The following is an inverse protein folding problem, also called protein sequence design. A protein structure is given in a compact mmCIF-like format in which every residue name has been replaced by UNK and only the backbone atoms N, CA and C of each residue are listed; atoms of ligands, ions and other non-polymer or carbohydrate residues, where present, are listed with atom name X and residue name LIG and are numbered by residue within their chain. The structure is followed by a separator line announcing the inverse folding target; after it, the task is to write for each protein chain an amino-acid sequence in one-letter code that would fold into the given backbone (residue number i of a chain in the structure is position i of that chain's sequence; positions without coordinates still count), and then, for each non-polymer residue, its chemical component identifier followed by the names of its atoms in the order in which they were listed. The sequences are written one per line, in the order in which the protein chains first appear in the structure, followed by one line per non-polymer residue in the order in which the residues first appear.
data_IF_917074832756
#
_entry.id   IF_917074832756
#
_cell.length_a   1.000
_cell.length_b   1.000
_cell.length_c   1.000
_cell.angle_alpha   90.00
_cell.angle_beta   90.00
_cell.angle_gamma   90.00
#
_symmetry.space_group_name_H-M   'P 1'
#
loop_
_entity.id
_entity.type
_entity.pdbx_description
1 polymer ?
#
# COMPACT_ATOMS: atom_id res chain seq x y z
N UNK A 1 -7.57 -92.99 18.19
CA UNK A 1 -7.99 -91.62 17.63
C UNK A 1 -6.46 -90.52 17.99
N UNK A 2 -6.10 -90.18 17.18
CA UNK A 2 -4.60 -89.32 17.37
C UNK A 2 -5.10 -87.60 17.11
N UNK A 3 -4.87 -87.11 18.29
CA UNK A 3 -5.24 -85.74 17.85
C UNK A 3 -3.87 -85.01 17.46
N UNK A 4 -4.10 -84.45 15.97
CA UNK A 4 -2.85 -83.58 15.58
C UNK A 4 -2.82 -82.15 15.99
N UNK A 5 -1.75 -81.63 17.00
CA UNK A 5 -2.10 -80.32 17.06
C UNK A 5 -1.10 -79.70 16.29
N UNK A 6 -1.56 -79.05 15.41
CA UNK A 6 -1.47 -77.68 14.64
C UNK A 6 -0.44 -76.36 15.30
N UNK A 7 1.08 -76.48 15.42
CA UNK A 7 1.34 -75.40 15.62
C UNK A 7 2.08 -74.10 14.37
N UNK A 8 1.34 -73.15 15.19
CA UNK A 8 1.20 -72.04 14.10
C UNK A 8 2.33 -71.43 14.38
N UNK A 9 3.60 -70.87 13.94
CA UNK A 9 4.49 -70.09 14.08
C UNK A 9 4.61 -69.15 13.53
N UNK A 10 4.27 -67.75 14.15
CA UNK A 10 4.63 -66.61 13.71
C UNK A 10 6.09 -66.09 13.75
N UNK A 11 6.25 -65.79 12.57
CA UNK A 11 7.33 -64.98 12.03
C UNK A 11 7.60 -63.59 12.25
N UNK A 12 7.88 -62.81 13.76
CA UNK A 12 7.78 -61.66 13.75
C UNK A 12 9.09 -61.18 12.91
N UNK A 13 8.72 -60.22 11.80
CA UNK A 13 9.82 -59.82 10.97
C UNK A 13 9.67 -58.08 11.49
N UNK A 14 11.09 -58.48 12.32
CA UNK A 14 11.33 -56.56 13.05
C UNK A 14 11.90 -56.10 11.48
N UNK A 15 11.09 -55.13 11.53
CA UNK A 15 11.34 -54.49 10.13
C UNK A 15 12.60 -53.13 11.13
N UNK A 16 14.00 -53.45 10.46
CA UNK A 16 15.04 -52.36 10.81
C UNK A 16 14.40 -51.06 10.15
N UNK A 17 13.87 -50.71 11.14
CA UNK A 17 13.63 -48.92 10.56
C UNK A 17 15.13 -48.28 10.63
N UNK A 18 15.29 -48.24 9.09
CA UNK A 18 16.48 -47.04 9.09
C UNK A 18 16.06 -46.38 9.14
N UNK A 19 16.63 -45.29 10.07
CA UNK A 19 16.42 -43.55 10.80
C UNK A 19 17.86 -43.35 9.38
N UNK A 20 16.89 -42.79 8.03
CA UNK A 20 17.52 -41.96 7.59
C UNK A 20 18.15 -40.88 7.90
N UNK A 21 19.42 -40.81 8.26
CA UNK A 21 20.39 -40.19 8.90
C UNK A 21 20.02 -38.95 7.59
N UNK A 22 18.99 -37.52 7.74
CA UNK A 22 19.03 -36.65 7.22
C UNK A 22 20.14 -35.57 7.51
N UNK A 23 20.80 -35.85 6.71
CA UNK A 23 22.17 -34.81 6.34
C UNK A 23 21.18 -33.23 6.40
N UNK A 24 21.21 -32.71 7.43
CA UNK A 24 20.69 -31.22 7.08
C UNK A 24 22.22 -30.63 6.25
N UNK A 25 22.27 -30.06 5.45
CA UNK A 25 22.71 -29.28 4.14
C UNK A 25 23.08 -28.16 5.22
N UNK A 26 24.23 -27.68 5.12
CA UNK A 26 24.45 -26.15 5.77
C UNK A 26 23.28 -24.92 5.49
N UNK A 27 22.55 -24.99 6.34
CA UNK A 27 21.44 -23.77 5.55
C UNK A 27 21.96 -22.05 5.46
N UNK A 28 23.28 -22.03 6.01
CA UNK A 28 23.46 -20.49 6.66
C UNK A 28 24.17 -20.08 4.62
N UNK A 29 23.51 -18.99 4.60
CA UNK A 29 23.51 -18.09 3.58
C UNK A 29 24.62 -16.73 3.76
N UNK A 30 25.39 -16.92 3.85
CA UNK A 30 26.48 -15.56 3.87
C UNK A 30 26.45 -14.35 2.85
N UNK A 31 26.17 -14.77 1.86
CA UNK A 31 25.72 -13.82 0.88
C UNK A 31 24.46 -13.90 0.26
N UNK A 32 24.02 -12.83 -0.50
CA UNK A 32 24.78 -11.37 -0.44
C UNK A 32 23.80 -10.43 1.41
N UNK A 33 25.35 -9.95 1.58
CA UNK A 33 24.64 -9.05 3.18
C UNK A 33 23.73 -8.08 2.87
N UNK A 34 22.75 -7.81 3.79
CA UNK A 34 21.98 -6.69 4.03
C UNK A 34 22.54 -5.87 3.48
N UNK A 35 22.20 -4.66 3.13
CA UNK A 35 22.69 -3.61 3.18
C UNK A 35 22.13 -2.59 4.68
N UNK A 36 23.12 -2.06 4.96
CA UNK A 36 22.41 -1.37 6.23
C UNK A 36 22.14 0.20 6.04
N UNK A 37 21.02 0.23 6.32
CA UNK A 37 20.00 1.55 6.67
C UNK A 37 19.79 1.70 7.75
N UNK A 38 20.18 3.29 7.92
CA UNK A 38 19.75 4.04 9.33
C UNK A 38 18.43 4.36 9.62
N UNK A 39 17.39 3.37 10.35
CA UNK A 39 16.33 3.94 10.76
C UNK A 39 15.68 5.02 10.80
N UNK A 40 16.11 5.90 10.94
CA UNK A 40 15.73 7.32 12.08
C UNK A 40 15.29 7.46 13.00
N UNK A 41 15.22 8.36 13.66
CA UNK A 41 15.03 8.83 15.35
C UNK A 41 13.72 8.15 15.97
N UNK A 42 12.43 7.84 14.46
CA UNK A 42 11.42 7.75 15.04
C UNK A 42 11.24 6.45 13.60
N UNK A 43 9.95 5.99 13.95
CA UNK A 43 9.28 5.15 12.67
C UNK A 43 8.74 6.01 11.32
N UNK A 44 8.32 7.49 12.30
CA UNK A 44 8.02 8.52 10.97
C UNK A 44 8.96 9.17 10.16
N UNK A 45 10.16 9.03 10.92
CA UNK A 45 11.30 9.41 9.82
C UNK A 45 11.65 8.63 8.48
N UNK A 46 12.09 9.10 7.30
CA UNK A 46 12.84 8.44 6.59
C UNK A 46 13.96 8.25 6.47
N UNK A 47 14.25 6.62 6.37
CA UNK A 47 15.46 6.24 6.56
C UNK A 47 16.39 6.42 5.53
N UNK A 48 17.53 6.45 5.68
CA UNK A 48 18.57 6.87 4.76
C UNK A 48 18.72 6.56 3.73
N UNK A 49 17.89 5.54 2.93
CA UNK A 49 17.79 4.85 1.55
C UNK A 49 16.19 5.30 0.83
N UNK A 50 15.54 6.44 2.06
CA UNK A 50 14.32 7.05 1.59
C UNK A 50 14.44 8.50 -0.15
N UNK A 51 13.71 8.23 -0.15
CA UNK A 51 13.43 9.38 -1.14
C UNK A 51 12.64 10.02 -0.61
N UNK A 52 13.07 10.93 0.08
CA UNK A 52 11.83 12.07 0.62
C UNK A 52 11.18 13.45 -0.61
N UNK A 53 10.07 12.52 -0.33
CA UNK A 53 9.04 13.66 -1.65
C UNK A 53 8.30 14.79 -1.12
N UNK A 54 8.52 14.77 -0.03
CA UNK A 54 7.76 16.19 1.03
C UNK A 54 8.70 16.40 2.53
N UNK A 55 8.97 17.23 2.78
CA UNK A 55 9.98 17.59 3.92
C UNK A 55 9.55 19.23 4.76
N UNK A 56 8.20 19.20 4.53
CA UNK A 56 7.71 20.70 5.21
C UNK A 56 8.23 21.99 4.06
N UNK A 57 9.34 21.83 3.24
CA UNK A 57 9.42 23.36 2.86
C UNK A 57 9.50 23.47 1.32
N UNK A 58 8.86 22.77 0.61
CA UNK A 58 8.31 23.01 -1.15
C UNK A 58 7.66 21.78 -1.54
N UNK A 59 6.92 22.54 -2.77
CA UNK A 59 6.44 21.06 -3.99
C UNK A 59 7.81 20.75 -4.90
N UNK A 60 9.37 20.83 -4.60
CA UNK A 60 9.89 20.94 -5.92
C UNK A 60 9.36 18.94 -6.62
N UNK A 61 9.40 18.15 -6.13
CA UNK A 61 9.42 16.97 -6.54
C UNK A 61 7.60 17.22 -7.51
N UNK A 62 6.47 17.71 -6.95
CA UNK A 62 5.10 17.95 -7.37
C UNK A 62 4.70 18.46 -8.51
N UNK A 63 4.06 17.69 -9.20
CA UNK A 63 3.79 18.83 -10.59
C UNK A 63 2.30 18.53 -10.74
N UNK A 64 1.43 19.53 -11.19
CA UNK A 64 0.12 19.14 -11.90
C UNK A 64 -0.29 18.21 -13.10
N UNK A 65 -0.87 17.66 -13.50
CA UNK A 65 -1.25 17.14 -14.68
C UNK A 65 -0.88 17.61 -16.11
N UNK A 66 -0.93 18.79 -16.25
CA UNK A 66 -0.67 19.69 -17.03
C UNK A 66 1.65 20.01 -17.84
N UNK A 67 1.79 19.52 -16.58
CA UNK A 67 3.50 19.92 -16.17
C UNK A 67 3.37 20.61 -15.49
N UNK A 68 2.80 21.63 -15.24
CA UNK A 68 2.86 23.00 -14.33
C UNK A 68 3.44 22.94 -12.56
N UNK A 69 3.97 23.42 -12.25
CA UNK A 69 4.16 23.35 -10.83
C UNK A 69 3.41 23.19 -9.56
N UNK A 70 3.23 22.27 -8.91
CA UNK A 70 2.22 22.19 -8.03
C UNK A 70 1.91 23.24 -7.10
N UNK A 71 0.70 23.52 -6.81
CA UNK A 71 0.07 24.99 -6.71
C UNK A 71 -0.42 24.65 -5.19
N UNK A 72 -0.65 23.70 -4.34
CA UNK A 72 -1.05 23.61 -2.97
C UNK A 72 -0.46 24.67 -2.17
N UNK A 73 -1.10 25.08 -0.76
CA UNK A 73 -0.70 25.71 0.12
C UNK A 73 0.28 25.32 0.93
N UNK A 74 1.40 25.79 0.97
CA UNK A 74 2.55 25.63 2.11
C UNK A 74 2.44 26.04 3.40
N UNK A 75 2.04 25.79 4.26
CA UNK A 75 2.26 26.37 5.66
C UNK A 75 2.53 25.37 6.76
N UNK A 76 3.33 26.05 7.85
CA UNK A 76 3.45 25.04 9.12
C UNK A 76 4.37 23.68 8.52
N UNK A 77 5.28 23.53 7.45
CA UNK A 77 5.65 22.09 7.63
C UNK A 77 4.78 21.39 6.94
N UNK A 78 3.59 21.74 6.28
CA UNK A 78 2.63 20.91 5.22
C UNK A 78 2.01 21.70 4.37
N UNK A 79 1.40 21.07 3.40
CA UNK A 79 0.55 21.62 2.29
C UNK A 79 -0.74 21.08 2.84
N UNK A 80 -1.62 21.77 1.89
CA UNK A 80 -3.20 21.90 1.86
C UNK A 80 -3.20 21.44 0.48
N UNK A 81 -4.30 20.64 0.28
CA UNK A 81 -5.20 20.80 -1.72
C UNK A 81 -5.88 22.44 -1.57
N UNK A 82 -5.79 23.22 -2.82
CA UNK A 82 -6.16 24.05 -3.14
C UNK A 82 -7.60 23.99 -4.05
N UNK A 83 -8.44 23.78 -3.62
CA UNK A 83 -10.14 23.05 -4.18
C UNK A 83 -9.89 23.74 -5.27
N UNK A 84 -10.02 22.95 -6.69
CA UNK A 84 -10.25 23.65 -7.85
C UNK A 84 -9.04 23.53 -8.47
N UNK A 85 -7.94 23.32 -7.74
CA UNK A 85 -6.87 23.89 -8.84
C UNK A 85 -5.66 22.49 -9.30
N UNK A 86 -6.55 21.57 -9.65
CA UNK A 86 -6.64 20.31 -9.72
C UNK A 86 -5.15 19.39 -8.58
N UNK A 87 -5.77 17.84 -8.97
CA UNK A 87 -4.47 16.99 -8.69
C UNK A 87 -2.53 17.48 -8.51
N UNK A 88 -2.18 16.95 -8.07
CA UNK A 88 -0.45 16.52 -7.98
C UNK A 88 -0.27 15.27 -8.41
N UNK A 89 0.90 15.28 -8.94
CA UNK A 89 2.05 14.12 -9.10
C UNK A 89 2.67 14.46 -8.54
N UNK A 90 3.68 13.00 -8.29
CA UNK A 90 5.02 13.71 -8.00
C UNK A 90 5.84 13.59 -9.86
N UNK A 91 7.23 13.58 -9.66
CA UNK A 91 7.81 14.24 -11.17
C UNK A 91 8.72 12.51 -11.40
N UNK A 92 9.06 12.24 -9.97
CA UNK A 92 9.61 10.88 -10.10
C UNK A 92 8.84 9.80 -10.41
N UNK A 93 8.48 8.52 -11.30
CA UNK A 93 7.93 7.18 -11.32
C UNK A 93 8.45 6.24 -10.34
N UNK A 94 7.66 5.67 -9.42
CA UNK A 94 7.75 4.49 -9.00
C UNK A 94 7.04 3.17 -9.22
N UNK A 95 7.53 2.14 -9.26
CA UNK A 95 6.39 0.86 -8.80
C UNK A 95 6.65 0.14 -7.55
N UNK A 96 7.28 -1.13 -7.17
CA UNK A 96 6.81 -1.42 -5.98
C UNK A 96 7.73 -0.72 -4.99
N UNK A 97 7.27 -0.24 -3.82
CA UNK A 97 7.43 0.59 -2.76
C UNK A 97 6.77 0.88 -1.32
N UNK A 98 7.72 0.89 -0.40
CA UNK A 98 7.07 0.99 1.00
C UNK A 98 7.14 2.65 0.81
N UNK A 99 5.79 3.44 0.96
CA UNK A 99 5.21 4.65 0.94
C UNK A 99 4.98 4.69 2.63
N UNK A 100 5.51 5.86 3.24
CA UNK A 100 5.14 6.85 4.07
C UNK A 100 4.62 8.28 3.69
N UNK A 101 3.13 8.00 4.73
CA UNK A 101 2.59 9.21 4.82
C UNK A 101 2.19 10.16 6.06
N UNK A 102 1.59 11.18 5.79
CA UNK A 102 0.58 12.00 7.24
C UNK A 102 -0.32 12.93 6.33
N UNK A 103 -1.35 12.64 6.79
CA UNK A 103 -2.63 13.17 6.28
C UNK A 103 -3.45 14.00 7.34
N UNK A 104 -3.85 15.13 6.98
CA UNK A 104 -5.36 15.33 8.07
C UNK A 104 -6.62 15.60 7.37
N UNK A 105 -7.50 15.37 7.52
CA UNK A 105 -8.50 15.53 7.28
C UNK A 105 -9.32 17.72 8.02
N UNK A 106 -10.16 18.30 7.33
CA UNK A 106 -10.02 19.46 7.81
C UNK A 106 -11.22 19.67 9.27
N UNK A 107 -10.22 20.77 10.12
CA UNK A 107 -10.96 20.80 11.59
C UNK A 107 -12.65 21.15 11.48
N UNK A 108 -12.93 22.16 10.06
CA UNK A 108 -14.18 22.09 10.09
C UNK A 108 -14.81 21.57 9.04
N UNK A 109 -15.58 21.01 10.00
CA UNK A 109 -16.39 19.41 8.69
C UNK A 109 -17.45 19.85 8.61
N UNK A 110 -17.55 20.03 6.93
CA UNK A 110 -18.21 20.31 5.95
C UNK A 110 -18.75 19.09 5.51
N UNK A 111 -20.12 18.68 4.75
CA UNK A 111 -20.71 17.44 4.40
C UNK A 111 -21.06 16.14 4.90
N UNK A 112 -21.02 15.23 4.65
CA UNK A 112 -21.11 14.00 4.90
C UNK A 112 -20.45 12.81 3.97
N UNK A 113 -20.81 11.27 4.27
CA UNK A 113 -20.02 10.66 3.14
C UNK A 113 -18.68 10.55 2.90
N UNK A 114 -19.18 10.69 1.28
CA UNK A 114 -18.06 11.04 0.25
C UNK A 114 -17.63 12.14 0.30
N UNK A 115 -18.55 13.34 0.22
CA UNK A 115 -18.30 14.54 0.54
C UNK A 115 -17.06 14.95 1.56
N UNK A 116 -17.10 14.47 2.74
CA UNK A 116 -16.36 15.10 3.91
C UNK A 116 -14.62 14.42 4.05
N UNK A 117 -13.74 15.83 4.13
CA UNK A 117 -12.56 15.11 4.29
C UNK A 117 -12.48 14.47 2.90
N UNK A 118 -12.23 14.39 1.71
CA UNK A 118 -11.89 13.74 0.55
C UNK A 118 -10.52 13.83 -0.20
N UNK A 119 -10.05 12.98 -0.58
CA UNK A 119 -8.95 12.89 -1.19
C UNK A 119 -8.65 11.52 -1.35
N UNK A 120 -7.40 11.56 -2.47
CA UNK A 120 -6.98 9.83 -2.47
C UNK A 120 -5.59 9.89 -2.55
N UNK A 121 -5.01 8.64 -2.36
CA UNK A 121 -3.18 7.66 -2.83
C UNK A 121 -3.58 7.36 -4.01
N UNK A 122 -3.45 7.71 -5.24
CA UNK A 122 -3.19 7.18 -6.51
C UNK A 122 -1.76 6.63 -6.59
N UNK A 123 -1.40 4.76 -6.15
CA UNK A 123 0.15 4.70 -6.90
C UNK A 123 -0.67 4.28 -7.81
N UNK A 124 1.09 4.15 -8.66
CA UNK A 124 1.33 4.29 -10.62
C UNK A 124 -0.10 4.80 -11.47
N UNK A 125 -0.39 6.39 -11.03
CA UNK A 125 -0.93 6.67 -11.71
C UNK A 125 -0.98 7.35 -13.01
N UNK A 126 -1.51 6.43 -14.25
CA UNK A 126 -1.45 6.88 -15.63
C UNK A 126 -1.97 8.04 -15.60
N UNK A 127 -0.90 9.05 -16.03
CA UNK A 127 -1.52 10.47 -16.80
C UNK A 127 -2.54 10.14 -18.15
N UNK A 128 -2.92 9.38 -19.11
CA UNK A 128 -2.64 9.57 -20.45
C UNK A 128 -4.18 8.89 -19.90
N UNK A 129 -4.10 8.34 -19.44
CA UNK A 129 -5.68 7.25 -19.37
C UNK A 129 -6.66 7.83 -17.58
N UNK A 130 -6.11 8.63 -16.90
CA UNK A 130 -6.43 8.74 -15.69
C UNK A 130 -6.39 8.11 -14.45
N UNK A 131 -5.81 6.43 -15.08
CA UNK A 131 -6.19 5.80 -13.98
C UNK A 131 -5.28 5.49 -12.76
N UNK A 132 -5.04 4.57 -11.87
CA UNK A 132 -4.18 4.56 -10.84
C UNK A 132 -5.06 3.56 -9.84
N UNK A 133 -4.35 3.18 -8.74
CA UNK A 133 -4.77 2.37 -7.88
C UNK A 133 -4.82 2.69 -6.23
N UNK A 134 -6.11 3.10 -5.91
CA UNK A 134 -7.02 4.26 -5.19
C UNK A 134 -6.61 3.48 -3.73
N UNK A 135 -5.51 4.51 -2.82
CA UNK A 135 -6.01 4.14 -1.33
C UNK A 135 -6.62 5.68 -1.18
N UNK A 136 -7.93 4.92 -0.34
CA UNK A 136 -9.01 6.44 -0.53
C UNK A 136 -8.14 6.76 0.88
N UNK A 137 -8.30 8.57 1.05
CA UNK A 137 -8.77 9.42 2.10
C UNK A 137 -9.77 10.11 2.45
N UNK A 138 -10.31 9.95 3.53
CA UNK A 138 -11.36 10.20 3.99
C UNK A 138 -11.59 11.19 5.33
N UNK A 139 -12.58 11.75 6.13
CA UNK A 139 -13.21 11.88 6.61
C UNK A 139 -14.15 10.79 7.56
N UNK A 140 -13.46 9.76 8.09
CA UNK A 140 -13.92 7.99 8.68
C UNK A 140 -14.82 8.07 9.88
N UNK A 141 -13.75 9.59 10.43
CA UNK A 141 -14.34 9.20 12.21
C UNK A 141 -15.83 9.94 12.27
N UNK A 142 -16.65 8.73 12.78
CA UNK A 142 -17.58 9.50 13.04
C UNK A 142 -18.80 9.46 11.50
N UNK A 143 -18.16 9.15 10.53
CA UNK A 143 -18.86 9.26 9.43
C UNK A 143 -19.26 8.29 8.37
N UNK A 144 -20.80 8.19 8.35
CA UNK A 144 -21.11 6.70 7.68
C UNK A 144 -21.39 7.02 6.24
N UNK A 145 -20.58 6.48 5.36
CA UNK A 145 -20.40 5.83 4.16
C UNK A 145 -20.60 4.10 3.70
N UNK A 146 -20.66 4.22 1.99
CA UNK A 146 -20.17 2.52 1.73
C UNK A 146 -18.64 2.10 2.19
N UNK A 147 -18.97 0.80 2.85
CA UNK A 147 -17.36 0.77 4.02
C UNK A 147 -16.12 0.37 2.83
N UNK A 148 -16.49 -0.08 1.19
CA UNK A 148 -15.31 -0.01 0.29
C UNK A 148 -14.99 1.55 -0.03
N UNK A 149 -15.69 2.15 0.65
CA UNK A 149 -14.87 3.80 0.28
C UNK A 149 -14.37 4.42 1.20
N UNK A 150 -14.36 3.68 2.64
CA UNK A 150 -13.68 4.47 4.32
C UNK A 150 -12.61 4.04 3.49
N UNK A 151 -11.56 5.45 4.95
CA UNK A 151 -10.60 6.08 4.26
C UNK A 151 -9.50 4.53 4.63
N UNK A 152 -8.45 4.38 4.21
CA UNK A 152 -7.47 3.00 3.48
C UNK A 152 -8.31 2.32 2.66
N UNK A 153 -9.74 2.11 2.33
CA UNK A 153 -10.07 1.05 1.22
C UNK A 153 -9.14 1.00 0.18
N UNK A 154 -8.91 -0.06 -0.76
CA UNK A 154 -8.56 -0.27 -1.90
C UNK A 154 -10.03 0.22 -2.65
N UNK A 155 -10.49 1.49 -3.29
CA UNK A 155 -11.36 2.22 -3.49
C UNK A 155 -12.58 1.48 -4.98
N UNK A 156 -13.74 1.03 -3.56
CA UNK A 156 -14.60 0.17 -4.51
C UNK A 156 -13.95 -1.34 -4.67
N UNK A 157 -13.00 -2.09 -4.40
CA UNK A 157 -12.22 -3.00 -4.58
C UNK A 157 -12.69 -3.74 -3.09
N UNK A 158 -11.83 -2.75 -2.08
CA UNK A 158 -11.66 -3.94 -0.87
C UNK A 158 -12.08 -3.05 0.70
N UNK A 159 -12.34 -3.87 1.23
CA UNK A 159 -12.90 -2.72 2.43
C UNK A 159 -11.89 -2.88 3.65
N UNK A 160 -11.61 -2.04 4.37
CA UNK A 160 -10.43 -1.62 5.26
C UNK A 160 -10.80 -3.22 6.58
N UNK A 161 -10.09 -3.27 6.66
CA UNK A 161 -10.20 -4.79 7.79
C UNK A 161 -11.01 -3.46 9.59
N UNK A 162 -10.41 -2.56 9.67
CA UNK A 162 -11.60 -1.65 10.71
C UNK A 162 -11.27 -0.13 10.33
N UNK A 163 -11.90 0.12 11.02
CA UNK A 163 -11.92 2.11 11.06
C UNK A 163 -10.92 2.31 11.90
N UNK A 164 -9.75 2.96 11.70
CA UNK A 164 -8.64 3.32 12.49
C UNK A 164 -8.63 4.90 12.39
N UNK A 165 -9.70 5.17 11.86
CA UNK A 165 -9.28 7.01 11.68
C UNK A 165 -9.14 7.63 13.22
N UNK A 166 -8.73 8.82 13.46
CA UNK A 166 -8.39 9.97 13.87
C UNK A 166 -9.82 11.09 14.23
N UNK A 167 -9.95 11.92 14.86
CA UNK A 167 -10.64 12.63 14.43
C UNK A 167 -10.39 13.83 13.47
N UNK A 168 -11.22 14.66 12.64
CA UNK A 168 -10.46 15.91 12.52
C UNK A 168 -9.97 16.79 13.07
N UNK A 169 -9.02 17.31 11.95
CA UNK A 169 -7.74 18.11 12.88
C UNK A 169 -6.68 17.17 13.20
N UNK A 170 -7.20 15.90 13.33
CA UNK A 170 -5.80 15.07 13.89
C UNK A 170 -4.67 14.33 12.73
N UNK A 171 -3.47 15.18 12.75
CA UNK A 171 -2.55 13.90 11.49
C UNK A 171 -2.67 12.23 11.87
N UNK A 172 -2.82 11.85 10.76
CA UNK A 172 -2.80 10.00 10.83
C UNK A 172 -1.79 9.96 9.95
N UNK A 173 -1.28 8.26 9.76
CA UNK A 173 -0.23 8.04 8.78
C UNK A 173 -0.97 6.85 8.11
N UNK A 174 -0.61 6.71 6.91
CA UNK A 174 -0.36 5.71 6.16
C UNK A 174 1.02 5.16 6.30
N UNK A 175 1.43 4.06 6.22
CA UNK A 175 2.27 2.97 6.40
C UNK A 175 1.89 2.18 5.17
N UNK A 176 2.32 2.31 3.15
CA UNK A 176 1.97 1.48 2.63
C UNK A 176 2.97 0.57 1.80
N UNK A 177 2.92 -0.44 2.07
CA UNK A 177 3.80 -1.80 1.49
C UNK A 177 3.07 -2.48 -0.04
N UNK A 178 3.19 -1.53 -1.25
CA UNK A 178 3.00 -1.86 -2.42
C UNK A 178 3.59 -2.76 -3.06
N UNK A 179 3.28 -3.39 -3.62
CA UNK A 179 3.93 -4.82 -4.94
C UNK A 179 3.44 -4.48 -5.93
N UNK A 180 3.89 -3.84 -7.29
CA UNK A 180 3.27 -3.05 -8.64
C UNK A 180 2.87 -4.60 -9.50
N UNK A 181 1.67 -4.30 -10.39
CA UNK A 181 1.64 -5.47 -11.20
C UNK A 181 2.62 -5.69 -12.28
N UNK A 182 2.97 -7.00 -12.51
CA UNK A 182 3.92 -7.34 -13.46
C UNK A 182 3.05 -8.03 -15.01
N UNK A 183 2.94 -7.45 -16.16
CA UNK A 183 2.69 -7.43 -17.41
C UNK A 183 3.62 -8.50 -18.11
N UNK A 184 3.06 -9.23 -19.33
CA UNK A 184 4.05 -9.91 -19.95
C UNK A 184 3.64 -9.28 -21.10
N UNK A 185 4.52 -9.67 -22.50
CA UNK A 185 5.00 -9.26 -23.51
C UNK A 185 3.65 -8.77 -24.29
N UNK A 186 2.58 -9.56 -24.23
CA UNK A 186 1.61 -9.35 -24.82
C UNK A 186 -0.04 -8.40 -24.18
N UNK A 187 0.38 -7.72 -23.31
CA UNK A 187 0.22 -6.46 -22.28
C UNK A 187 -0.72 -7.55 -20.74
N UNK A 188 -1.06 -8.98 -20.60
CA UNK A 188 -1.64 -9.37 -19.67
C UNK A 188 -1.08 -9.29 -18.64
N UNK A 189 -1.97 -9.47 -17.58
CA UNK A 189 -1.28 -9.94 -16.18
C UNK A 189 -0.57 -11.56 -15.92
N UNK A 190 0.72 -10.94 -15.62
CA UNK A 190 1.74 -12.18 -15.26
C UNK A 190 1.35 -12.33 -13.51
N UNK A 191 1.37 -10.95 -12.77
CA UNK A 191 1.30 -10.80 -11.33
C UNK A 191 0.02 -10.00 -11.03
N UNK A 192 -0.69 -9.67 -10.50
CA UNK A 192 -1.50 -8.81 -10.14
C UNK A 192 -1.14 -7.46 -8.80
N UNK A 193 -1.45 -6.90 -8.81
CA UNK A 193 -0.68 -5.89 -7.21
C UNK A 193 -1.52 -6.04 -6.28
N UNK A 194 -0.62 -5.98 -5.25
CA UNK A 194 -0.54 -6.10 -3.88
C UNK A 194 -0.46 -5.28 -2.65
N UNK A 195 -1.42 -4.88 -1.76
CA UNK A 195 -0.73 -3.76 -1.09
C UNK A 195 -1.14 -4.28 0.38
N UNK A 196 -0.15 -4.03 1.37
CA UNK A 196 -0.49 -4.22 2.77
C UNK A 196 -0.48 -2.35 3.27
N UNK A 197 -1.66 -2.32 4.07
CA UNK A 197 -1.84 -0.75 4.89
C UNK A 197 -1.65 -0.91 6.30
N UNK A 198 -0.99 -0.18 6.81
CA UNK A 198 -1.61 0.68 8.36
C UNK A 198 -1.66 1.75 7.75
N UNK A 199 -2.63 1.61 8.82
CA UNK A 199 -4.06 3.32 8.76
C UNK A 199 -3.31 3.44 10.83
N UNK A 200 -2.73 4.70 10.96
CA UNK A 200 -2.27 4.84 12.63
C UNK A 200 -1.70 3.88 13.35
N UNK A 201 -0.72 3.23 12.84
CA UNK A 201 0.04 2.01 12.81
C UNK A 201 -1.20 0.68 13.12
N UNK A 202 -2.37 0.86 12.77
CA UNK A 202 -3.24 -0.85 12.91
C UNK A 202 -3.26 -0.97 11.15
N UNK A 203 -3.49 -2.16 11.27
CA UNK A 203 -3.25 -3.08 10.07
C UNK A 203 -4.66 -2.88 9.12
N UNK A 204 -4.72 -1.99 8.57
CA UNK A 204 -5.89 -2.21 7.85
C UNK A 204 -6.44 -3.32 5.92
N UNK A 205 -5.34 -3.60 5.40
CA UNK A 205 -5.22 -4.03 4.42
C UNK A 205 -4.39 -4.95 4.49
N UNK A 206 -4.84 -6.37 4.30
CA UNK A 206 -3.38 -7.54 4.57
C UNK A 206 -3.23 -8.26 3.06
N UNK A 207 -1.88 -7.85 2.87
CA UNK A 207 -1.92 -8.50 1.55
C UNK A 207 -2.72 -8.29 0.64
N UNK A 208 -3.43 -7.59 0.51
CA UNK A 208 -4.82 -7.33 -0.40
C UNK A 208 -4.67 -7.37 -1.75
N UNK A 209 -5.25 -8.18 -2.85
CA UNK A 209 -5.07 -8.14 -4.15
C UNK A 209 -5.77 -7.14 -5.12
N UNK A 210 -5.22 -6.06 -5.76
CA UNK A 210 -5.79 -5.24 -6.06
C UNK A 210 -6.23 -6.03 -7.58
N UNK A 211 -7.79 -5.39 -7.88
CA UNK A 211 -8.16 -5.95 -9.16
C UNK A 211 -8.52 -5.29 -10.10
N UNK A 212 -7.15 -4.24 -10.40
CA UNK A 212 -7.34 -3.57 -11.74
C UNK A 212 -6.94 -1.72 -10.99
N UNK A 213 -7.45 -0.66 -12.18
CA UNK A 213 -7.14 0.87 -11.67
C UNK A 213 -8.54 1.11 -10.70
N UNK A 214 -8.49 1.41 -10.25
CA UNK A 214 -10.07 2.26 -9.96
C UNK A 214 -10.23 3.12 -10.73
N UNK A 215 -11.68 2.87 -11.41
CA UNK A 215 -12.53 3.69 -12.33
C UNK A 215 -13.44 3.25 -11.79
N UNK A 216 -14.86 4.32 -12.74
CA UNK A 216 -16.08 4.02 -12.54
C UNK A 216 -16.29 2.46 -13.52
N UNK A 217 -16.57 1.36 -12.20
CA UNK A 217 -17.27 0.35 -12.81
C UNK A 217 -16.32 -0.65 -12.56
N UNK A 218 -16.21 -2.33 -13.20
CA UNK A 218 -15.73 -3.21 -12.60
C UNK A 218 -14.31 -2.68 -12.78
N UNK A 219 -13.49 -2.80 -11.81
CA UNK A 219 -11.68 -2.56 -12.02
C UNK A 219 -11.25 -4.06 -12.24
N UNK A 220 -10.36 -3.20 -13.92
CA UNK A 220 -9.64 -4.39 -14.91
C UNK A 220 -7.88 -3.52 -14.86
N UNK A 221 -7.25 -4.30 -15.37
CA UNK A 221 -5.83 -4.15 -15.37
C UNK A 221 -5.85 -4.39 -17.25
N UNK A 222 -5.14 -2.95 -17.41
CA UNK A 222 -4.60 -2.56 -18.57
C UNK A 222 -3.40 -2.34 -18.21
N UNK A 223 -2.17 -2.95 -19.64
CA UNK A 223 -0.73 -2.36 -19.59
C UNK A 223 -0.26 -1.24 -19.38
N UNK A 224 0.80 -0.86 -18.25
CA UNK A 224 1.13 0.31 -18.39
C UNK A 224 2.97 -0.16 -17.91
N UNK A 225 3.62 0.91 -17.91
CA UNK A 225 4.60 1.00 -17.69
C UNK A 225 4.89 0.12 -16.34
N UNK A 226 6.17 0.14 -15.70
CA UNK A 226 6.75 -0.88 -14.42
C UNK A 226 6.25 0.39 -13.25
N UNK A 227 6.87 2.40 -13.63
CA UNK A 227 7.01 2.52 -13.08
C UNK A 227 6.11 3.95 -13.45
N UNK A 228 5.44 4.57 -12.58
CA UNK A 228 4.68 5.66 -13.10
C UNK A 228 4.55 6.84 -11.60
N UNK A 229 4.01 7.79 -11.79
CA UNK A 229 3.40 8.49 -10.62
C UNK A 229 2.66 8.34 -9.98
N UNK A 230 2.90 8.48 -8.60
CA UNK A 230 2.19 8.49 -7.43
C UNK A 230 0.94 10.07 -7.23
N UNK A 231 0.17 10.40 -7.47
CA UNK A 231 -1.23 11.31 -7.56
C UNK A 231 -1.66 11.24 -5.68
N UNK A 232 -1.72 12.64 -5.56
CA UNK A 232 -2.75 13.15 -4.38
C UNK A 232 -3.70 13.86 -5.43
N UNK A 233 -5.14 13.62 -4.56
CA UNK A 233 -6.35 14.07 -5.83
C UNK A 233 -6.37 15.08 -4.61
N UNK A 234 -6.94 16.02 -5.02
CA UNK A 234 -7.83 17.32 -4.95
C UNK A 234 -9.22 17.12 -5.91
N UNK A 235 -9.91 16.37 -4.75
CA UNK A 235 -11.63 16.02 -4.59
C UNK A 235 -12.64 17.50 -3.84
N UNK A 236 -11.61 18.60 -3.43
CA UNK A 236 -12.33 19.96 -3.92
C UNK A 236 -12.15 20.18 -2.00
N UNK A 237 -11.96 19.29 -1.17
CA UNK A 237 -11.78 19.76 0.66
C UNK A 237 -10.57 19.62 0.58
N UNK A 238 -10.30 20.67 1.84
CA UNK A 238 -9.03 20.94 2.16
C UNK A 238 -8.45 19.94 3.03
N UNK A 239 -7.63 18.89 2.86
CA UNK A 239 -6.86 17.82 2.87
C UNK A 239 -5.81 18.09 2.97
N UNK A 240 -4.81 17.96 4.24
CA UNK A 240 -3.71 18.31 4.46
C UNK A 240 -2.71 17.23 4.51
N UNK A 241 -1.04 17.41 3.97
CA UNK A 241 -0.45 16.66 3.54
C UNK A 241 0.74 17.14 4.57
N UNK A 242 1.68 16.19 5.10
CA UNK A 242 3.42 16.47 5.28
C UNK A 242 3.79 14.73 5.07
N UNK A 243 5.10 14.86 5.63
CA UNK A 243 6.20 13.62 5.37
C UNK A 243 6.09 12.98 5.20
N UNK A 244 6.16 13.02 3.38
CA UNK A 244 5.66 12.30 2.49
C UNK A 244 7.51 11.65 2.37
N UNK A 245 7.32 10.50 2.19
CA UNK A 245 8.91 9.58 1.87
C UNK A 245 8.40 8.21 1.15
N UNK A 246 9.12 7.36 0.22
CA UNK A 246 9.28 6.50 -0.60
C UNK A 246 10.47 5.54 -0.33
N UNK A 247 10.55 4.18 -0.37
CA UNK A 247 11.18 3.40 -0.82
C UNK A 247 11.17 2.32 -1.40
N UNK A 248 12.35 2.65 -2.64
CA UNK A 248 11.79 1.43 -3.68
C UNK A 248 12.44 -0.07 -3.33
N UNK A 249 11.01 -0.84 -4.14
CA UNK A 249 11.22 -2.69 -3.47
C UNK A 249 11.69 -3.30 -4.65
#
# INVERSE_FOLDING_TARGET
MKKRVLLILYSITFGILNSQNIKYENREVWEPEPTIVSPGSSFRDAPSDAIVLFNGLNLNKWIHKNGEPAKWDIKDGYFTVRPGSGSILTKDFFGSCQLHLEFMTPVNIEGDGQNRGNSGVFLMYNIETGNGYEVQVLDSYNNRTYSNGQAGSIYEQHIPLVNASKKPGEWQTYDIIFKAPLFNKNGEVKSPAYVTIFHNGVLIQDNSEIKGFTNIGYPKYEAHPSKLPILLQDHGNLVSFRNIWLREL
#
